data_IF_595730724691
#
_entry.id   IF_595730724691
#
_cell.length_a   1.000
_cell.length_b   1.000
_cell.length_c   1.000
_cell.angle_alpha   90.00
_cell.angle_beta   90.00
_cell.angle_gamma   90.00
#
_symmetry.space_group_name_H-M   'P 1'
#
loop_
_entity.id
_entity.type
_entity.pdbx_description
1 polymer ?
#
# COMPACT_ATOMS: atom_id res chain seq x y z
N UNK A 1 66.72 28.64 -25.95
CA UNK A 1 65.86 28.38 -24.59
C UNK A 1 64.05 28.05 -24.59
N UNK A 2 64.30 26.81 -24.55
CA UNK A 2 62.64 26.24 -25.13
C UNK A 2 62.30 25.05 -24.95
N UNK A 3 62.62 24.65 -23.56
CA UNK A 3 62.44 23.43 -22.60
C UNK A 3 61.65 23.91 -21.72
N UNK A 4 60.81 23.32 -21.00
CA UNK A 4 60.17 23.00 -19.54
C UNK A 4 58.81 23.98 -19.52
N UNK A 5 57.64 23.77 -20.67
CA UNK A 5 56.14 23.50 -21.10
C UNK A 5 55.26 22.81 -20.56
N UNK A 6 55.94 21.62 -20.62
CA UNK A 6 54.60 20.55 -21.33
C UNK A 6 54.85 19.36 -19.70
N UNK A 7 55.24 19.65 -18.86
CA UNK A 7 55.24 18.83 -17.73
C UNK A 7 54.20 19.19 -16.65
N UNK A 8 53.63 20.73 -16.72
CA UNK A 8 52.62 21.41 -15.98
C UNK A 8 51.50 20.59 -16.41
N UNK A 9 51.24 21.06 -17.43
CA UNK A 9 49.84 20.21 -18.28
C UNK A 9 49.53 18.72 -17.97
N UNK A 10 50.48 18.09 -17.89
CA UNK A 10 50.28 16.53 -17.66
C UNK A 10 49.77 16.51 -16.36
N UNK A 11 50.23 17.03 -15.46
CA UNK A 11 50.15 17.12 -14.17
C UNK A 11 48.58 17.22 -13.99
N UNK A 12 47.99 18.84 -14.30
CA UNK A 12 46.94 18.79 -14.34
C UNK A 12 46.01 17.81 -14.60
N UNK A 13 46.14 17.41 -15.46
CA UNK A 13 44.91 16.69 -16.24
C UNK A 13 44.93 15.46 -15.57
N UNK A 14 46.10 14.89 -15.00
CA UNK A 14 46.14 13.93 -13.81
C UNK A 14 45.46 14.21 -12.84
N UNK A 15 45.54 15.20 -12.01
CA UNK A 15 44.49 15.92 -11.11
C UNK A 15 43.42 15.96 -10.89
N UNK A 16 42.99 16.68 -12.12
CA UNK A 16 41.31 16.61 -12.42
C UNK A 16 40.80 15.47 -12.79
N UNK A 17 41.82 14.25 -13.42
CA UNK A 17 40.64 12.59 -13.53
C UNK A 17 40.55 12.28 -12.22
N UNK A 18 41.73 12.59 -11.05
CA UNK A 18 41.49 12.21 -10.08
C UNK A 18 40.22 12.86 -9.05
N UNK A 19 39.93 13.69 -8.98
CA UNK A 19 39.00 15.01 -8.55
C UNK A 19 37.53 14.49 -9.33
N UNK A 20 37.47 13.99 -10.47
CA UNK A 20 36.54 13.85 -11.05
C UNK A 20 35.65 12.68 -10.76
N UNK A 21 36.68 11.40 -10.23
CA UNK A 21 36.25 9.90 -9.62
C UNK A 21 36.13 10.15 -8.45
N UNK A 22 36.26 11.02 -7.59
CA UNK A 22 35.87 11.00 -6.36
C UNK A 22 34.10 11.75 -5.86
N UNK A 23 33.86 12.55 -7.62
CA UNK A 23 32.75 13.09 -7.42
C UNK A 23 31.24 12.24 -8.22
N UNK A 24 31.92 10.79 -8.47
CA UNK A 24 30.42 10.18 -8.72
C UNK A 24 29.82 9.06 -7.96
N UNK A 25 28.64 9.42 -7.80
CA UNK A 25 27.92 8.25 -7.03
C UNK A 25 27.43 8.63 -5.63
N UNK A 26 26.82 9.74 -5.40
CA UNK A 26 25.13 9.62 -4.65
C UNK A 26 24.53 9.48 -5.88
N UNK A 27 24.68 7.85 -6.19
CA UNK A 27 23.90 7.17 -7.17
C UNK A 27 22.27 6.88 -6.05
N UNK A 28 21.52 7.41 -6.82
CA UNK A 28 20.40 6.99 -6.82
C UNK A 28 20.23 5.74 -6.10
N UNK A 29 19.73 5.03 -4.61
CA UNK A 29 19.52 3.84 -4.37
C UNK A 29 18.03 3.23 -5.23
N UNK A 30 18.73 2.38 -6.27
CA UNK A 30 18.10 0.76 -6.43
C UNK A 30 16.48 1.18 -5.53
N UNK A 31 15.21 0.94 -6.46
CA UNK A 31 13.80 0.43 -6.03
C UNK A 31 13.98 -1.22 -5.34
N UNK A 32 14.50 -1.91 -5.40
CA UNK A 32 14.90 -3.02 -4.87
C UNK A 32 15.85 -2.13 -4.02
N UNK A 33 16.90 -1.75 -3.19
CA UNK A 33 17.92 -1.52 -2.29
C UNK A 33 16.62 -0.46 -1.28
N UNK A 34 15.53 0.14 -2.00
CA UNK A 34 15.10 1.17 -1.24
C UNK A 34 13.72 0.08 -0.93
N UNK A 35 12.90 -1.15 -1.34
CA UNK A 35 11.88 -1.90 -0.92
C UNK A 35 12.89 -2.69 0.16
N UNK A 36 13.91 -3.11 0.04
CA UNK A 36 14.60 -4.35 1.19
C UNK A 36 14.76 -3.36 2.69
N UNK A 37 15.30 -1.91 1.99
CA UNK A 37 14.97 -1.13 3.63
C UNK A 37 13.94 -0.66 3.95
N UNK A 38 12.99 -0.85 3.30
CA UNK A 38 11.37 -0.47 4.45
C UNK A 38 10.74 -1.78 4.75
N UNK A 39 11.11 -2.76 3.90
CA UNK A 39 10.52 -4.32 4.31
C UNK A 39 11.35 -4.37 6.17
N UNK A 40 12.48 -4.08 5.64
CA UNK A 40 13.29 -3.97 7.23
C UNK A 40 12.61 -3.27 8.43
N UNK A 41 12.35 -2.01 8.06
CA UNK A 41 11.59 -1.11 8.82
C UNK A 41 10.48 -1.65 9.50
N UNK A 42 9.33 -1.76 8.32
CA UNK A 42 8.17 -2.58 8.25
C UNK A 42 7.88 -3.53 8.97
N UNK A 43 8.84 -4.64 9.03
CA UNK A 43 8.86 -5.78 8.95
C UNK A 43 7.59 -6.99 8.39
N UNK A 44 7.81 -8.26 8.30
CA UNK A 44 6.40 -9.04 8.48
C UNK A 44 5.08 -9.34 9.43
N UNK A 45 4.08 -9.72 8.26
CA UNK A 45 3.11 -9.59 9.42
C UNK A 45 3.02 -10.86 9.30
N UNK A 46 2.55 -11.29 10.51
CA UNK A 46 1.79 -13.43 10.79
C UNK A 46 0.52 -13.69 9.77
N UNK A 47 0.91 -14.64 9.08
CA UNK A 47 -0.64 -15.07 8.75
C UNK A 47 -1.06 -16.02 9.68
N UNK A 48 -2.21 -16.87 9.80
CA UNK A 48 -3.20 -15.62 9.23
C UNK A 48 -3.55 -14.60 9.58
N UNK A 49 -4.01 -13.32 9.43
CA UNK A 49 -4.01 -12.06 9.76
C UNK A 49 -5.61 -11.67 9.82
N UNK A 50 -6.20 -11.62 11.02
CA UNK A 50 -7.68 -10.77 11.37
C UNK A 50 -7.52 -9.40 11.74
N UNK A 51 -8.15 -8.53 11.38
CA UNK A 51 -8.04 -7.35 11.82
C UNK A 51 -9.23 -6.29 11.38
N UNK A 52 -9.88 -5.90 12.56
CA UNK A 52 -10.69 -4.53 12.14
C UNK A 52 -10.70 -3.54 11.55
N UNK A 53 -11.16 -3.17 10.57
CA UNK A 53 -10.76 -1.89 9.98
C UNK A 53 -10.75 -0.59 10.28
N UNK A 54 -11.91 -0.15 10.85
CA UNK A 54 -12.13 1.14 11.91
C UNK A 54 -12.21 1.03 13.13
N UNK A 55 -12.02 -0.65 13.90
CA UNK A 55 -11.15 -0.50 15.40
C UNK A 55 -9.85 -0.13 15.95
N UNK A 56 -9.49 -1.40 16.46
CA UNK A 56 -7.78 -1.33 16.58
C UNK A 56 -7.11 -2.23 15.62
N UNK A 57 -7.52 -1.48 14.34
CA UNK A 57 -6.34 -1.93 13.04
C UNK A 57 -5.06 -2.19 13.44
N UNK A 58 -4.29 -2.55 12.45
CA UNK A 58 -3.07 -2.74 12.20
C UNK A 58 -2.44 -1.31 11.88
N UNK A 59 -1.51 -0.86 12.74
CA UNK A 59 -1.04 0.31 13.50
C UNK A 59 0.10 0.33 12.04
N UNK A 60 0.14 1.67 11.24
CA UNK A 60 1.50 2.05 10.48
C UNK A 60 2.97 1.71 11.15
N UNK A 61 3.34 0.82 10.37
CA UNK A 61 4.58 0.72 10.70
C UNK A 61 5.91 1.49 10.18
N UNK A 62 6.14 1.75 9.18
CA UNK A 62 6.48 2.97 8.36
C UNK A 62 5.62 4.00 7.61
N UNK A 63 5.89 5.03 7.75
CA UNK A 63 5.17 6.05 7.03
C UNK A 63 5.29 6.74 5.36
N UNK A 64 5.15 6.32 4.64
CA UNK A 64 5.29 6.89 3.16
C UNK A 64 5.96 8.20 3.20
N UNK A 65 7.33 8.81 2.36
CA UNK A 65 7.09 9.94 2.07
C UNK A 65 6.98 10.72 0.58
N UNK A 66 5.69 10.98 0.24
CA UNK A 66 4.95 10.90 -0.86
C UNK A 66 6.14 12.16 -2.06
N UNK A 67 7.27 12.79 -1.55
CA UNK A 67 7.90 13.63 -2.37
C UNK A 67 9.77 12.80 -2.25
N UNK A 68 9.37 11.72 -1.98
CA UNK A 68 11.21 10.57 -1.46
C UNK A 68 10.89 9.33 -2.52
N UNK A 69 11.56 8.67 -2.41
CA UNK A 69 11.99 7.24 -3.31
C UNK A 69 10.75 6.37 -2.59
N UNK A 70 9.98 6.50 -1.89
CA UNK A 70 8.67 5.93 -1.79
C UNK A 70 7.55 5.91 -2.29
N UNK A 71 7.71 7.39 -3.04
CA UNK A 71 6.65 7.49 -4.32
C UNK A 71 7.09 7.15 -5.16
N UNK A 72 8.16 5.97 -5.79
CA UNK A 72 8.36 5.43 -6.93
C UNK A 72 8.62 4.01 -6.82
N UNK A 73 8.41 3.45 -5.66
CA UNK A 73 8.25 2.52 -5.32
C UNK A 73 6.98 1.89 -4.84
N UNK A 74 5.99 2.46 -4.22
CA UNK A 74 4.53 2.15 -4.39
C UNK A 74 3.77 3.68 -4.95
N UNK A 75 3.80 4.55 -5.38
CA UNK A 75 3.16 5.08 -6.42
C UNK A 75 2.96 6.50 -5.59
N UNK A 76 2.40 7.08 -5.93
CA UNK A 76 1.13 8.65 -5.52
C UNK A 76 -0.05 8.01 -4.21
N UNK A 77 0.77 6.37 -3.64
CA UNK A 77 -0.29 5.90 -2.36
C UNK A 77 -0.28 6.75 -1.62
N UNK A 78 -1.60 7.10 -0.80
CA UNK A 78 -1.47 7.84 0.28
C UNK A 78 -1.58 7.02 1.47
N UNK A 79 -0.61 6.65 2.85
CA UNK A 79 -0.67 6.11 3.27
C UNK A 79 0.20 5.61 4.43
N UNK A 80 0.24 4.70 5.00
CA UNK A 80 1.21 4.40 5.71
C UNK A 80 1.70 2.89 5.16
N UNK A 81 2.45 2.01 5.63
CA UNK A 81 2.89 0.64 5.74
C UNK A 81 2.23 -0.32 6.77
N UNK A 82 1.35 -1.21 6.64
CA UNK A 82 1.13 -1.47 8.36
C UNK A 82 2.16 -3.02 8.06
N UNK A 83 2.48 -3.42 7.12
CA UNK A 83 3.43 -4.72 7.02
C UNK A 83 3.30 -5.30 5.74
N UNK A 84 4.34 -6.74 5.87
CA UNK A 84 4.44 -6.96 4.57
C UNK A 84 4.16 -8.20 4.80
N UNK A 85 3.42 -9.31 3.73
CA UNK A 85 3.70 -10.27 4.06
C UNK A 85 4.63 -11.25 4.12
N UNK A 86 4.54 -12.80 4.22
CA UNK A 86 5.46 -13.33 4.24
C UNK A 86 6.32 -13.56 2.92
N UNK A 87 7.71 -13.94 2.73
CA UNK A 87 8.45 -13.22 1.53
C UNK A 87 8.04 -14.49 0.62
N UNK A 88 7.62 -14.45 -0.72
CA UNK A 88 7.27 -15.22 -1.63
C UNK A 88 8.36 -15.50 -2.46
N UNK A 89 8.45 -16.35 -3.44
CA UNK A 89 10.03 -16.54 -3.87
C UNK A 89 9.99 -15.53 -5.14
N UNK A 90 8.51 -15.34 -5.57
CA UNK A 90 8.81 -14.19 -6.93
C UNK A 90 8.04 -13.08 -6.08
N UNK A 91 7.52 -12.78 -5.45
CA UNK A 91 7.24 -10.90 -5.36
C UNK A 91 7.14 -10.80 -3.45
N UNK A 92 6.93 -9.43 -3.24
CA UNK A 92 6.89 -8.92 -2.06
C UNK A 92 5.06 -8.80 -2.25
N UNK A 93 4.67 -8.38 -1.09
CA UNK A 93 3.21 -8.27 -0.96
C UNK A 93 3.07 -7.35 0.42
N UNK A 94 2.69 -6.49 0.34
CA UNK A 94 2.49 -4.97 1.25
C UNK A 94 1.11 -4.61 2.01
N UNK A 95 0.32 -4.72 3.16
CA UNK A 95 -0.77 -3.95 3.32
C UNK A 95 -0.22 -2.57 3.59
N UNK A 96 -1.10 -1.65 2.96
CA UNK A 96 -1.36 0.00 3.13
C UNK A 96 -2.62 0.34 3.91
N UNK A 97 -2.07 1.35 4.72
CA UNK A 97 -3.11 2.25 5.69
C UNK A 97 -3.12 3.54 5.09
N UNK A 98 -4.02 3.84 4.07
CA UNK A 98 -4.18 5.19 3.59
C UNK A 98 -5.33 6.55 4.78
N UNK A 99 -4.52 6.85 5.61
CA UNK A 99 -5.41 8.17 6.41
C UNK A 99 -6.25 9.30 5.53
N UNK A 100 -7.53 9.14 5.41
CA UNK A 100 -8.62 10.07 4.33
C UNK A 100 -9.44 9.56 3.91
N UNK A 101 -10.82 10.34 3.90
CA UNK A 101 -11.91 10.18 3.50
C UNK A 101 -12.20 9.85 2.18
N UNK A 102 -11.80 9.56 1.44
CA UNK A 102 -11.46 9.27 -0.07
C UNK A 102 -11.25 8.45 -0.61
N UNK A 103 -10.54 7.05 0.08
CA UNK A 103 -9.96 6.04 -0.37
C UNK A 103 -10.23 4.66 0.08
N UNK A 104 -10.77 3.62 -0.15
CA UNK A 104 -10.89 2.22 0.35
C UNK A 104 -10.03 1.34 1.20
N UNK A 105 -9.91 1.71 2.40
CA UNK A 105 -9.06 1.32 3.09
C UNK A 105 -9.32 -0.05 3.59
N UNK A 106 -8.50 -1.16 3.90
CA UNK A 106 -7.04 -0.87 3.50
C UNK A 106 -6.94 -1.89 2.21
N UNK A 107 -5.54 -1.39 1.97
CA UNK A 107 -4.85 -2.03 0.09
C UNK A 107 -3.77 -3.10 0.12
N UNK A 108 -3.65 -3.69 -0.73
CA UNK A 108 -3.02 -5.07 -0.29
C UNK A 108 -2.13 -4.31 -1.67
N UNK A 109 -0.47 -3.91 -2.19
CA UNK A 109 0.25 -3.97 -2.86
C UNK A 109 1.25 -4.88 -3.15
N UNK A 110 1.47 -5.46 -4.56
CA UNK A 110 2.33 -6.65 -4.87
C UNK A 110 3.70 -6.12 -5.42
N UNK A 111 4.82 -6.38 -5.73
CA UNK A 111 5.70 -5.83 -6.14
C UNK A 111 6.80 -7.26 -6.63
N UNK A 112 7.37 -7.32 -8.21
CA UNK A 112 8.62 -8.03 -8.30
C UNK A 112 9.81 -8.08 -7.22
N UNK A 113 10.50 -8.59 -7.16
CA UNK A 113 12.35 -8.70 -6.61
C UNK A 113 12.58 -7.74 -6.69
N UNK A 114 12.57 -6.70 -8.02
CA UNK A 114 13.50 -5.54 -8.45
C UNK A 114 12.80 -4.09 -7.99
N UNK A 115 11.41 -4.51 -7.42
CA UNK A 115 10.61 -3.08 -6.50
C UNK A 115 9.64 -2.70 -7.63
N UNK A 116 9.25 -3.17 -8.76
CA UNK A 116 7.95 -2.88 -10.07
C UNK A 116 6.96 -3.34 -9.87
N UNK A 117 5.99 -2.27 -9.53
CA UNK A 117 4.76 -3.00 -9.32
C UNK A 117 3.79 -3.97 -9.93
N UNK A 118 3.61 -5.14 -9.34
CA UNK A 118 2.58 -5.52 -9.82
C UNK A 118 0.87 -5.89 -10.37
N UNK A 119 0.75 -5.60 -8.92
CA UNK A 119 -0.93 -5.43 -8.53
C UNK A 119 -1.52 -4.55 -7.00
N UNK A 120 -2.39 -3.94 -7.60
CA UNK A 120 -3.04 -3.15 -6.27
C UNK A 120 -3.92 -3.06 -6.13
N UNK A 121 -4.75 -3.36 -4.79
CA UNK A 121 -6.40 -3.57 -4.84
C UNK A 121 -6.91 -3.40 -3.65
N UNK A 122 -7.44 -2.63 -3.25
CA UNK A 122 -8.72 -2.63 -2.04
C UNK A 122 -9.44 -3.14 -1.23
N UNK A 123 -9.20 -3.81 -0.23
CA UNK A 123 -9.55 -5.05 0.29
C UNK A 123 -11.01 -4.96 1.34
N UNK A 124 -11.07 -3.95 1.22
CA UNK A 124 -12.36 -3.29 2.82
C UNK A 124 -13.74 -4.09 1.56
N UNK A 125 -14.51 -4.54 1.83
CA UNK A 125 -15.99 -4.26 1.20
C UNK A 125 -16.72 -3.49 1.44
N UNK A 126 -16.62 -2.24 1.93
CA UNK A 126 -17.83 -1.13 2.41
C UNK A 126 -16.72 -0.08 2.73
N UNK A 127 -16.18 1.43 1.97
CA UNK A 127 -15.69 2.27 1.25
C UNK A 127 -16.22 3.28 2.90
N UNK A 128 -17.53 3.03 2.79
CA UNK A 128 -18.66 3.73 2.65
C UNK A 128 -19.50 4.45 3.89
N UNK A 129 -18.51 3.61 5.46
CA UNK A 129 -18.89 3.94 6.57
C UNK A 129 -18.28 5.28 7.22
N UNK A 130 -17.70 6.17 6.47
CA UNK A 130 -17.32 7.02 6.85
C UNK A 130 -17.70 8.37 6.16
N UNK A 131 -18.08 8.07 4.58
CA UNK A 131 -18.66 8.50 3.67
C UNK A 131 -20.09 8.57 2.58
N UNK A 132 -20.71 8.17 3.61
CA UNK A 132 -22.37 8.08 3.13
C UNK A 132 -23.69 8.54 3.84
N UNK A 133 -24.38 9.73 3.46
CA UNK A 133 -24.91 10.41 4.22
C UNK A 133 -26.15 9.34 4.93
N UNK A 134 -25.43 8.57 5.88
CA UNK A 134 -25.99 7.29 6.65
C UNK A 134 -25.93 7.48 8.10
N UNK A 135 -26.68 8.01 8.92
CA UNK A 135 -26.60 8.24 9.95
C UNK A 135 -26.68 6.73 10.41
N UNK A 136 -24.97 6.16 11.21
CA UNK A 136 -24.77 4.87 11.20
C UNK A 136 -25.15 4.70 12.78
N UNK A 137 -25.93 3.77 13.08
CA UNK A 137 -25.89 3.21 14.74
C UNK A 137 -25.02 2.00 14.74
N UNK A 138 -24.51 1.56 13.92
CA UNK A 138 -23.67 0.01 14.06
C UNK A 138 -22.75 0.51 12.31
N UNK A 139 -21.51 -0.08 12.67
CA UNK A 139 -20.73 0.02 11.33
C UNK A 139 -19.05 -1.18 11.76
N UNK A 140 -19.67 -2.18 11.31
CA UNK A 140 -18.24 -2.94 11.36
C UNK A 140 -17.46 -3.20 9.55
N UNK A 141 -16.54 -3.44 10.03
CA UNK A 141 -15.76 -3.88 8.81
C UNK A 141 -14.13 -4.63 9.12
N UNK A 142 -14.37 -5.78 8.60
CA UNK A 142 -13.32 -6.72 9.04
C UNK A 142 -12.58 -7.10 7.98
N UNK A 143 -11.35 -7.45 7.79
CA UNK A 143 -10.51 -8.22 6.80
C UNK A 143 -9.76 -9.34 7.35
N UNK A 144 -9.72 -10.24 6.44
CA UNK A 144 -8.85 -11.42 7.27
C UNK A 144 -8.20 -12.06 5.86
N UNK A 145 -6.78 -12.56 6.38
CA UNK A 145 -5.70 -12.65 4.78
C UNK A 145 -5.78 -13.71 5.57
N UNK A 146 -5.52 -15.04 5.04
CA UNK A 146 -5.21 -16.75 5.57
C UNK A 146 -3.69 -16.54 4.79
N UNK A 147 -3.45 -18.28 5.51
CA UNK A 147 -1.91 -18.44 5.24
C UNK A 147 -1.60 -18.68 4.21
N UNK A 148 -2.20 -19.16 2.55
CA UNK A 148 -2.52 -19.56 1.60
C UNK A 148 -2.67 -17.96 0.57
N UNK A 149 -2.53 -16.87 1.10
CA UNK A 149 -3.04 -15.60 0.72
C UNK A 149 -4.45 -15.62 -0.16
N UNK A 150 -5.31 -16.47 0.04
CA UNK A 150 -6.83 -15.62 0.30
C UNK A 150 -7.41 -14.87 1.77
N UNK A 151 -8.42 -13.86 0.50
CA UNK A 151 -8.58 -12.65 1.26
C UNK A 151 -9.92 -12.99 1.58
N UNK A 152 -10.22 -11.86 2.20
CA UNK A 152 -12.11 -11.90 2.56
C UNK A 152 -12.17 -11.20 3.19
N UNK A 153 -13.46 -10.42 2.89
CA UNK A 153 -14.05 -9.24 3.95
C UNK A 153 -15.20 -9.37 4.36
N UNK A 154 -15.72 -8.82 5.26
CA UNK A 154 -17.15 -8.41 5.35
C UNK A 154 -16.96 -6.89 5.78
N UNK A 155 -18.23 -6.02 5.68
CA UNK A 155 -18.62 -4.81 5.85
C UNK A 155 -20.32 -5.10 6.30
N UNK A 156 -20.43 -4.56 7.27
CA UNK A 156 -21.81 -4.32 7.56
C UNK A 156 -22.18 -2.77 8.08
N UNK A 157 -23.04 -2.24 7.73
CA UNK A 157 -23.62 -1.11 8.00
C UNK A 157 -25.31 -1.32 8.61
N UNK A 158 -25.74 -0.70 9.81
CA UNK A 158 -27.04 -0.58 10.15
C UNK A 158 -26.75 1.23 10.54
N UNK A 159 -28.18 1.34 10.43
CA UNK A 159 -28.59 3.20 10.10
C UNK A 159 -29.71 3.43 9.57
N UNK A 160 -29.61 4.89 8.94
CA UNK A 160 -30.96 5.30 8.60
C UNK A 160 -30.23 5.98 7.23
N UNK A 161 -30.62 5.96 6.29
CA UNK A 161 -30.69 6.64 5.24
C UNK A 161 -31.96 7.70 4.65
N UNK A 162 -31.34 8.71 4.27
CA UNK A 162 -32.50 9.49 3.78
C UNK A 162 -32.33 8.88 2.31
N UNK A 163 -34.40 9.20 1.87
CA UNK A 163 -34.64 9.04 0.99
C UNK A 163 -35.63 10.00 0.35
N UNK A 164 -34.51 10.68 -0.98
CA UNK A 164 -35.51 11.85 -1.39
C UNK A 164 -36.31 11.71 -2.16
N UNK A 165 -37.04 10.35 -2.50
CA UNK A 165 -38.07 10.29 -3.18
C UNK A 165 -39.62 9.96 -2.23
N UNK A 166 -39.39 9.49 -1.15
CA UNK A 166 -40.22 9.72 0.40
C UNK A 166 -39.98 11.21 1.04
N UNK A 167 -38.95 11.98 0.88
CA UNK A 167 -38.69 12.81 1.94
C UNK A 167 -38.68 12.17 3.67
N UNK A 168 -37.99 10.87 3.54
CA UNK A 168 -38.21 10.54 5.01
C UNK A 168 -36.78 9.87 4.76
N UNK A 169 -36.10 9.05 6.35
CA UNK A 169 -35.37 8.44 6.85
C UNK A 169 -35.62 6.72 6.49
N UNK A 170 -34.90 6.19 6.14
CA UNK A 170 -35.23 4.59 5.71
C UNK A 170 -33.86 4.05 6.75
N UNK A 171 -34.76 2.97 7.72
CA UNK A 171 -33.21 2.06 8.29
C UNK A 171 -32.88 1.34 7.14
N UNK A 172 -31.50 0.79 7.30
CA UNK A 172 -31.20 -0.31 6.52
C UNK A 172 -30.58 -0.79 7.41
N UNK A 173 -30.39 -1.92 6.82
CA UNK A 173 -28.91 -3.14 7.00
C UNK A 173 -28.28 -3.38 6.19
N UNK A 174 -27.15 -3.06 5.64
CA UNK A 174 -26.68 -3.34 4.56
C UNK A 174 -24.92 -4.33 4.65
N UNK A 175 -25.14 -5.19 3.93
CA UNK A 175 -23.79 -6.00 4.25
C UNK A 175 -23.19 -6.02 2.82
N UNK A 176 -22.16 -6.07 2.92
CA UNK A 176 -20.71 -6.22 1.35
C UNK A 176 -19.92 -7.66 1.83
N UNK A 177 -19.76 -8.51 0.93
CA UNK A 177 -18.83 -9.87 1.07
C UNK A 177 -17.73 -9.19 0.33
N UNK A 178 -16.51 -9.38 0.53
CA UNK A 178 -14.89 -9.54 -0.40
C UNK A 178 -14.39 -10.46 -0.31
N UNK A 179 -14.68 -11.66 -1.34
CA UNK A 179 -13.63 -12.77 -1.72
C UNK A 179 -12.42 -12.21 -2.23
N UNK A 180 -11.68 -13.00 -2.07
CA UNK A 180 -9.99 -12.67 -3.29
C UNK A 180 -9.15 -13.39 -3.03
N UNK A 181 -7.95 -13.48 -3.81
CA UNK A 181 -6.44 -14.15 -3.55
C UNK A 181 -5.55 -13.69 -4.33
N UNK A 182 -4.64 -13.72 -3.59
CA UNK A 182 -3.27 -13.19 -4.37
C UNK A 182 -2.60 -14.44 -5.16
N UNK A 183 -2.37 -14.47 -6.77
CA UNK A 183 -1.68 -15.62 -7.77
C UNK A 183 -0.44 -15.65 -7.13
N UNK A 184 0.22 -16.88 -7.34
CA UNK A 184 1.61 -17.27 -7.31
C UNK A 184 2.68 -16.16 -7.99
N UNK A 185 2.17 -15.51 -9.23
CA UNK A 185 2.85 -14.04 -9.54
C UNK A 185 2.35 -12.64 -9.05
N UNK A 186 1.98 -13.03 -7.75
CA UNK A 186 1.32 -12.14 -7.31
C UNK A 186 0.42 -10.99 -7.45
N UNK A 187 -0.22 -11.68 -8.47
CA UNK A 187 -1.47 -10.82 -8.89
C UNK A 187 -2.66 -10.78 -8.35
N UNK A 188 -3.57 -9.58 -8.02
CA UNK A 188 -4.37 -9.68 -6.91
C UNK A 188 -5.57 -9.82 -7.57
N UNK A 189 -6.64 -10.84 -6.97
CA UNK A 189 -8.01 -10.94 -7.80
C UNK A 189 -8.93 -10.65 -6.90
N UNK A 190 -10.05 -9.80 -6.64
CA UNK A 190 -10.98 -9.69 -6.18
C UNK A 190 -12.13 -9.81 -6.73
N UNK A 191 -13.29 -10.16 -5.76
CA UNK A 191 -14.66 -10.19 -6.21
C UNK A 191 -15.63 -10.01 -4.64
N UNK A 192 -16.62 -8.69 -5.33
CA UNK A 192 -17.21 -7.70 -3.98
C UNK A 192 -18.41 -8.53 -4.60
N UNK A 193 -19.35 -8.79 -3.43
CA UNK A 193 -20.53 -9.20 -3.32
C UNK A 193 -21.46 -7.56 -3.87
N UNK A 194 -22.68 -7.87 -4.63
CA UNK A 194 -23.67 -6.98 -4.74
C UNK A 194 -24.17 -6.59 -3.13
N UNK A 195 -24.41 -5.37 -2.92
CA UNK A 195 -25.51 -5.29 -1.40
C UNK A 195 -26.35 -6.15 -0.76
N UNK A 196 -25.92 -6.56 -0.32
CA UNK A 196 -27.19 -7.64 0.91
C UNK A 196 -27.33 -7.46 1.77
N UNK A 197 -29.39 -6.91 2.00
CA UNK A 197 -29.61 -6.78 3.25
C UNK A 197 -29.75 -7.86 4.17
N UNK A 198 -29.58 -7.07 5.34
CA UNK A 198 -29.74 -8.28 6.16
C UNK A 198 -30.88 -8.78 6.27
N UNK A 199 -31.02 -10.13 7.21
CA UNK A 199 -32.30 -10.62 7.22
C UNK A 199 -32.58 -9.98 8.81
N UNK A 200 -34.12 -9.71 8.94
CA UNK A 200 -34.73 -8.80 10.27
C UNK A 200 -34.98 -9.79 11.21
#
# INVERSE_FOLDING_TARGET
MKKNLVIPFLLLFLLLNLSCRNQVKNSLPSKRQQLIKIIKKAGFLKLPLNFEVLGNGLKDKYLLDHRGYDSLVFGKSLGGICGFFPDTTFYYSVVLNSHGSAFPWPYIMTFDKNGNEISSEGISAFPGCVDTPIESTSCYDSVWIDVDFRIRSIAKVIGKIYNPSTNKDEDICNMNKLDGYIDKNGKIYINKSDVILCDK
#
